data_IF_899780607915
#
_entry.id   IF_899780607915
#
_cell.length_a   1.000
_cell.length_b   1.000
_cell.length_c   1.000
_cell.angle_alpha   90.00
_cell.angle_beta   90.00
_cell.angle_gamma   90.00
#
_symmetry.space_group_name_H-M   'P 1'
#
loop_
_entity.id
_entity.type
_entity.pdbx_description
1 polymer ?
#
# COMPACT_ATOMS: atom_id res chain seq x y z
N UNK A 1 20.91 19.24 -4.12
CA UNK A 1 21.14 18.20 -3.40
C UNK A 1 19.89 17.60 -3.61
N UNK A 2 19.32 16.61 -4.04
CA UNK A 2 17.56 16.58 -3.77
C UNK A 2 17.66 15.33 -3.00
N UNK A 3 16.38 15.75 -1.54
CA UNK A 3 16.70 14.80 -0.71
C UNK A 3 16.25 13.37 -0.95
N UNK A 4 16.44 12.72 -0.42
CA UNK A 4 16.45 10.72 -0.84
C UNK A 4 14.23 11.03 -0.38
N UNK A 5 13.52 10.84 -0.71
CA UNK A 5 11.94 10.04 -0.61
C UNK A 5 11.91 10.15 0.96
N UNK A 6 12.81 9.35 1.82
CA UNK A 6 12.31 8.77 2.56
C UNK A 6 12.63 10.06 3.94
N UNK A 7 13.74 11.23 3.57
CA UNK A 7 13.92 12.22 4.05
C UNK A 7 12.78 12.95 4.22
N UNK A 8 12.19 13.58 3.12
CA UNK A 8 11.24 14.20 2.88
C UNK A 8 9.74 13.34 3.63
N UNK A 9 9.51 11.79 3.59
CA UNK A 9 8.44 11.29 4.56
C UNK A 9 8.65 12.14 5.75
N UNK A 10 10.05 11.61 6.51
CA UNK A 10 10.25 11.83 7.38
C UNK A 10 9.97 13.59 8.21
N UNK A 11 10.34 14.65 7.07
CA UNK A 11 10.56 15.69 7.78
C UNK A 11 8.55 15.93 8.04
N UNK A 12 7.93 15.34 7.54
CA UNK A 12 6.36 15.78 7.93
C UNK A 12 5.96 15.00 9.08
N UNK A 13 7.06 14.22 9.62
CA UNK A 13 6.51 12.82 11.09
C UNK A 13 6.83 14.43 12.39
N UNK A 14 6.07 14.01 13.37
CA UNK A 14 6.52 14.43 14.53
C UNK A 14 7.71 14.00 15.56
N UNK A 15 7.92 14.84 16.16
CA UNK A 15 9.50 13.74 16.74
C UNK A 15 9.42 12.69 17.38
N UNK A 16 8.11 12.06 17.90
CA UNK A 16 7.76 10.41 18.34
C UNK A 16 7.34 9.95 17.33
N UNK A 17 6.86 10.48 15.98
CA UNK A 17 5.81 9.92 14.47
C UNK A 17 6.39 8.34 14.17
N UNK A 18 5.40 7.76 13.99
CA UNK A 18 5.58 6.59 13.38
C UNK A 18 5.64 6.70 11.76
N UNK A 19 6.61 6.32 10.99
CA UNK A 19 6.37 5.71 9.51
C UNK A 19 6.06 4.46 8.88
N UNK A 20 4.67 4.38 8.69
CA UNK A 20 4.27 2.80 7.92
C UNK A 20 4.80 2.62 6.63
N UNK A 21 5.20 2.19 6.26
CA UNK A 21 5.34 1.97 4.81
C UNK A 21 4.65 1.02 4.04
N UNK A 22 3.14 0.99 3.78
CA UNK A 22 2.16 0.32 2.99
C UNK A 22 2.72 0.01 1.40
N UNK A 23 2.48 -1.30 1.27
CA UNK A 23 3.32 -1.25 -0.33
C UNK A 23 4.45 -1.74 -1.31
N UNK A 24 4.51 -2.19 -2.03
CA UNK A 24 5.94 -1.94 -2.71
C UNK A 24 5.57 -1.47 -4.28
N UNK A 25 4.73 -0.52 -4.20
CA UNK A 25 4.54 0.09 -5.96
C UNK A 25 5.44 0.93 -6.33
N UNK A 26 6.43 0.44 -7.09
CA UNK A 26 7.29 1.33 -7.39
C UNK A 26 8.82 0.98 -6.85
N UNK A 27 9.12 -0.09 -6.03
CA UNK A 27 10.00 -0.42 -5.54
C UNK A 27 11.09 -1.31 -6.58
N UNK A 28 11.96 -0.08 -7.44
CA UNK A 28 12.80 -0.83 -8.26
C UNK A 28 14.24 -0.91 -7.90
N UNK A 29 14.45 -2.51 -7.20
CA UNK A 29 16.18 -2.76 -6.80
C UNK A 29 16.27 -4.22 -7.01
N UNK A 30 17.72 -4.00 -7.42
CA UNK A 30 18.45 -5.48 -8.59
C UNK A 30 17.64 -6.97 -7.85
N UNK A 31 17.85 -6.99 -6.17
CA UNK A 31 17.91 -8.20 -5.87
C UNK A 31 16.94 -8.27 -4.95
N UNK A 32 15.60 -7.53 -4.89
CA UNK A 32 14.21 -8.54 -4.19
C UNK A 32 13.13 -7.83 -4.55
N UNK A 33 12.67 -7.52 -5.74
CA UNK A 33 11.83 -6.80 -6.46
C UNK A 33 11.07 -5.68 -5.78
N UNK A 34 12.23 -4.87 -5.50
CA UNK A 34 11.64 -3.84 -4.59
C UNK A 34 11.49 -3.72 -2.98
N UNK A 35 11.60 -4.93 -2.51
CA UNK A 35 11.55 -5.40 -0.92
C UNK A 35 12.61 -4.64 -0.25
N UNK A 36 13.99 -4.76 -0.53
CA UNK A 36 14.92 -3.89 -0.63
C UNK A 36 14.78 -2.23 0.15
N UNK A 37 13.88 -1.59 0.15
CA UNK A 37 13.27 -0.18 0.28
C UNK A 37 12.54 -0.81 1.69
N UNK A 38 12.09 -1.37 1.92
CA UNK A 38 11.60 -2.08 3.29
C UNK A 38 12.32 -2.29 4.40
N UNK A 39 13.09 -3.18 3.83
CA UNK A 39 14.31 -4.10 4.56
C UNK A 39 15.22 -2.63 5.07
N UNK A 40 15.68 -1.70 4.29
CA UNK A 40 16.45 -0.54 4.90
C UNK A 40 15.35 0.26 5.47
N UNK A 41 14.06 0.48 5.14
CA UNK A 41 13.76 1.22 6.43
C UNK A 41 13.62 0.70 7.73
N UNK A 42 13.54 -0.80 8.08
CA UNK A 42 13.44 -1.28 9.07
C UNK A 42 14.93 -1.13 9.93
N UNK A 43 15.56 -1.05 9.03
CA UNK A 43 17.60 -0.95 9.13
C UNK A 43 18.02 0.33 10.32
N UNK A 44 17.35 1.47 9.74
CA UNK A 44 17.70 2.84 9.97
C UNK A 44 15.94 3.33 11.14
N UNK A 45 15.59 2.21 11.55
CA UNK A 45 14.26 2.38 12.47
C UNK A 45 15.40 2.10 14.12
N UNK A 46 15.86 3.59 14.14
CA UNK A 46 16.45 3.78 15.48
C UNK A 46 17.26 5.39 15.72
N UNK A 47 16.54 6.15 14.70
CA UNK A 47 17.02 7.21 15.39
C UNK A 47 16.12 7.69 16.86
N UNK A 48 16.64 8.20 17.91
CA UNK A 48 15.85 8.54 18.65
C UNK A 48 14.46 9.69 18.67
N UNK A 49 13.36 9.11 18.72
CA UNK A 49 12.21 9.65 18.35
C UNK A 49 11.24 9.16 17.11
N UNK A 50 11.79 8.96 16.03
CA UNK A 50 10.86 8.65 14.98
C UNK A 50 11.11 7.15 14.72
N UNK A 51 9.65 6.37 14.48
CA UNK A 51 9.60 5.05 14.34
C UNK A 51 9.47 4.66 12.73
N UNK A 52 9.98 3.82 11.94
CA UNK A 52 10.06 3.43 10.79
C UNK A 52 9.53 1.86 10.68
N UNK A 53 8.35 1.42 9.67
CA UNK A 53 7.58 0.36 9.80
C UNK A 53 7.43 0.16 8.68
N UNK A 54 7.62 -1.41 8.45
CA UNK A 54 6.54 -1.79 7.25
C UNK A 54 5.35 -2.45 7.60
N UNK A 55 4.12 -2.58 6.81
CA UNK A 55 2.75 -3.14 7.18
C UNK A 55 2.69 -4.19 5.51
N UNK A 56 2.75 -5.43 6.15
CA UNK A 56 2.18 -6.13 5.07
C UNK A 56 1.12 -7.10 5.87
N UNK A 57 -0.04 -6.70 4.78
CA UNK A 57 -1.40 -7.36 5.12
C UNK A 57 -1.55 -8.77 5.18
N UNK A 58 -2.00 -9.51 6.08
CA UNK A 58 -2.17 -10.60 5.74
C UNK A 58 -3.72 -10.76 6.33
N UNK A 59 -3.96 -11.88 5.18
CA UNK A 59 -5.93 -11.87 5.09
C UNK A 59 -5.78 -13.06 6.13
N UNK A 60 -6.70 -12.45 6.66
CA UNK A 60 -7.22 -13.14 7.76
C UNK A 60 -8.77 -13.19 7.92
N UNK A 61 -9.46 -14.37 8.49
CA UNK A 61 -10.99 -14.31 8.64
C UNK A 61 -11.94 -13.29 9.80
N UNK A 62 -10.89 -12.70 10.72
CA UNK A 62 -11.09 -12.22 12.12
C UNK A 62 -11.42 -10.57 11.25
N UNK A 63 -10.25 -10.09 10.63
CA UNK A 63 -10.47 -8.71 10.31
C UNK A 63 -11.15 -8.68 9.00
N UNK A 64 -11.29 -9.27 8.12
CA UNK A 64 -12.29 -9.71 7.09
C UNK A 64 -13.66 -9.10 7.82
N UNK A 65 -14.36 -9.92 8.44
CA UNK A 65 -15.62 -10.18 9.49
C UNK A 65 -15.57 -8.39 9.84
N UNK A 66 -14.59 -7.89 10.83
CA UNK A 66 -14.53 -6.86 11.34
C UNK A 66 -14.63 -5.50 10.29
N UNK A 67 -14.31 -5.82 9.11
CA UNK A 67 -14.35 -5.24 7.76
C UNK A 67 -15.56 -5.67 7.14
N UNK A 68 -16.62 -6.47 6.82
CA UNK A 68 -18.00 -6.51 6.85
C UNK A 68 -18.63 -5.50 7.71
N UNK A 69 -18.80 -5.71 8.81
CA UNK A 69 -19.29 -5.01 10.21
C UNK A 69 -19.54 -3.77 9.90
N UNK A 70 -17.92 -3.02 9.34
CA UNK A 70 -17.89 -1.43 9.58
C UNK A 70 -18.70 -1.07 7.91
N UNK A 71 -18.81 -1.69 7.00
CA UNK A 71 -19.59 -1.81 5.75
C UNK A 71 -20.33 -1.32 6.01
N UNK A 72 -21.29 -2.81 6.64
CA UNK A 72 -22.71 -3.04 6.66
C UNK A 72 -23.10 -1.74 7.35
N UNK A 73 -22.81 -1.01 8.54
CA UNK A 73 -23.03 -0.71 9.63
C UNK A 73 -22.64 1.26 8.48
N UNK A 74 -22.24 0.97 7.57
CA UNK A 74 -22.09 2.57 6.95
C UNK A 74 -20.61 3.59 7.13
N UNK A 75 -20.27 2.66 7.92
CA UNK A 75 -18.96 3.29 8.74
C UNK A 75 -17.75 3.48 7.50
N UNK A 76 -17.96 2.48 6.82
CA UNK A 76 -16.66 2.23 5.91
C UNK A 76 -17.11 1.89 4.46
N UNK A 77 -16.87 2.76 3.27
CA UNK A 77 -17.16 2.66 1.97
C UNK A 77 -16.27 2.25 1.15
N UNK A 78 -16.42 1.08 0.58
CA UNK A 78 -15.61 0.70 -0.17
C UNK A 78 -15.48 1.47 -1.80
N UNK A 79 -14.20 2.19 -2.31
CA UNK A 79 -14.15 2.59 -3.45
C UNK A 79 -13.76 1.32 -4.50
N UNK A 80 -14.66 0.95 -4.97
CA UNK A 80 -15.30 -0.07 -6.32
C UNK A 80 -14.88 0.55 -7.58
N UNK A 81 -13.66 0.15 -8.08
CA UNK A 81 -13.25 0.78 -9.45
C UNK A 81 -14.62 0.33 -10.65
N UNK A 82 -13.38 0.48 -11.67
CA UNK A 82 -13.80 -0.37 -13.11
C UNK A 82 -14.11 -1.37 -13.11
N UNK A 83 -14.83 -2.44 -13.45
CA UNK A 83 -15.62 -3.90 -13.56
C UNK A 83 -15.38 -4.19 -14.96
N UNK A 84 -14.34 -5.34 -15.00
CA UNK A 84 -14.28 -6.24 -16.20
C UNK A 84 -14.50 -7.78 -16.35
N UNK A 85 -15.41 -7.75 -17.40
CA UNK A 85 -15.96 -9.08 -17.78
C UNK A 85 -14.45 -9.88 -17.31
N UNK A 86 -14.25 -11.40 -17.20
CA UNK A 86 -13.48 -12.51 -17.24
C UNK A 86 -12.69 -12.45 -18.45
N UNK A 87 -13.73 -12.10 -19.78
CA UNK A 87 -12.64 -12.22 -21.05
C UNK A 87 -12.12 -11.08 -21.29
N UNK A 88 -12.20 -9.65 -20.32
CA UNK A 88 -10.99 -8.83 -20.79
C UNK A 88 -10.30 -8.18 -19.09
N UNK A 89 -9.82 -9.22 -19.22
CA UNK A 89 -8.60 -9.53 -17.93
C UNK A 89 -7.06 -8.72 -18.37
N UNK A 90 -6.84 -8.80 -19.82
CA UNK A 90 -6.05 -8.33 -20.34
C UNK A 90 -5.81 -7.28 -20.29
N UNK A 91 -7.09 -6.69 -20.63
CA UNK A 91 -7.65 -5.27 -20.75
C UNK A 91 -7.36 -4.40 -18.97
N UNK A 92 -7.90 -5.25 -18.15
CA UNK A 92 -7.75 -5.02 -16.62
C UNK A 92 -6.42 -4.79 -16.17
N UNK A 93 -5.73 -5.92 -16.31
CA UNK A 93 -3.86 -5.52 -16.00
C UNK A 93 -3.37 -4.61 -16.60
N UNK A 94 -3.59 -3.83 -18.01
CA UNK A 94 -3.29 -2.62 -18.40
C UNK A 94 -3.58 -1.28 -18.05
N UNK A 95 -4.53 -1.27 -17.49
CA UNK A 95 -5.61 -0.17 -17.19
C UNK A 95 -5.06 -0.10 -15.18
N UNK A 96 -4.28 -1.37 -14.99
CA UNK A 96 -3.78 -1.09 -13.79
C UNK A 96 -2.27 -0.32 -13.74
N UNK A 97 -1.74 -1.57 -14.95
CA UNK A 97 -0.42 -0.91 -15.08
C UNK A 97 -0.34 0.71 -15.67
N UNK A 98 -1.10 1.56 -15.95
CA UNK A 98 -1.15 2.64 -16.62
C UNK A 98 -1.09 3.67 -15.27
N UNK A 99 -1.48 3.06 -13.93
CA UNK A 99 -1.75 4.24 -13.19
C UNK A 99 -2.71 4.85 -12.59
N UNK A 100 -3.49 4.51 -13.98
CA UNK A 100 -4.75 5.75 -13.69
C UNK A 100 -6.18 4.78 -12.56
N UNK A 101 -6.43 3.46 -12.59
CA UNK A 101 -6.98 3.09 -12.12
C UNK A 101 -7.72 3.39 -10.77
N UNK A 102 -8.68 3.71 -10.98
CA UNK A 102 -9.69 4.97 -9.26
C UNK A 102 -10.29 3.45 -8.08
N UNK A 103 -10.08 3.35 -6.99
CA UNK A 103 -10.57 2.34 -6.06
C UNK A 103 -10.18 1.03 -6.90
N UNK A 104 -10.48 -0.34 -6.31
CA UNK A 104 -10.23 -1.80 -6.63
C UNK A 104 -10.82 -1.85 -7.89
N UNK A 105 -10.34 -2.36 -8.87
CA UNK A 105 -10.36 -3.19 -9.88
C UNK A 105 -11.33 -4.05 -9.94
N UNK A 106 -12.03 -4.45 -10.74
CA UNK A 106 -13.21 -5.92 -10.25
C UNK A 106 -12.85 -6.95 -11.71
N UNK A 107 -13.29 -8.01 -11.31
CA UNK A 107 -13.52 -9.35 -12.86
C UNK A 107 -14.69 -9.71 -12.12
N UNK A 108 -15.29 -9.70 -13.60
CA UNK A 108 -16.61 -9.97 -13.26
C UNK A 108 -16.96 -11.52 -13.90
N UNK A 109 -18.19 -12.69 -13.52
CA UNK A 109 -17.85 -13.88 -14.36
C UNK A 109 -19.15 -13.61 -15.39
#
# INVERSE_FOLDING_TARGET
>A
MVRSYLARLRSVLTPDGTLVIGGGEGARGPWFGGIDRQLRAMLLSRSKGQQVGTFICKENPEDLLVLKDLIEAGKLTPVVGKKYPLAAVREAIRDLESGRAQGKLVITL
#
